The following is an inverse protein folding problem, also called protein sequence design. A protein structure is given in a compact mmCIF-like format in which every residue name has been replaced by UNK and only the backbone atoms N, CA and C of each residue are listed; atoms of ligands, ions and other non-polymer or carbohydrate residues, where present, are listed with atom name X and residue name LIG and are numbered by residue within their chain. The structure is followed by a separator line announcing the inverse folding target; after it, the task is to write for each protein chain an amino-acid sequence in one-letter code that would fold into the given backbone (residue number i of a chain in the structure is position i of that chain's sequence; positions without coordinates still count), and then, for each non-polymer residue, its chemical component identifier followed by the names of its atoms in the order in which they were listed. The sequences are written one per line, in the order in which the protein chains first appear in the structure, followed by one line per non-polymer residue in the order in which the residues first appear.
data_IF_116170122011
#
_entry.id   IF_116170122011
#
_cell.length_a   1.000
_cell.length_b   1.000
_cell.length_c   1.000
_cell.angle_alpha   90.00
_cell.angle_beta   90.00
_cell.angle_gamma   90.00
#
_symmetry.space_group_name_H-M   'P 1'
#
loop_
_entity.id
_entity.type
_entity.pdbx_description
1 polymer ?
#
# COMPACT_ATOMS: atom_id res chain seq x y z
N UNK A 1 -16.14 -1.46 -3.26
CA UNK A 1 -16.16 -2.17 -2.49
C UNK A 1 -15.39 -1.80 -1.21
N UNK A 2 -15.64 -1.54 -0.09
CA UNK A 2 -14.39 -1.10 0.90
C UNK A 2 -13.13 -1.84 0.51
N UNK A 3 -12.04 -1.38 1.14
CA UNK A 3 -10.70 -2.19 1.73
C UNK A 3 -11.24 -3.00 2.05
N UNK A 4 -11.14 -2.89 3.40
CA UNK A 4 -11.55 -3.61 4.70
C UNK A 4 -12.31 -4.86 3.80
N UNK A 5 -13.36 -4.67 3.47
CA UNK A 5 -14.32 -5.66 2.91
C UNK A 5 -13.12 -6.84 1.96
N UNK A 6 -12.52 -5.94 1.20
CA UNK A 6 -11.67 -6.36 0.37
C UNK A 6 -10.28 -7.55 1.15
N UNK A 7 -9.82 -6.92 2.17
CA UNK A 7 -9.05 -7.49 2.92
C UNK A 7 -9.56 -8.56 3.77
N UNK A 8 -10.83 -8.56 3.81
CA UNK A 8 -11.50 -9.96 4.43
C UNK A 8 -11.60 -11.01 3.62
N UNK A 9 -12.26 -10.43 2.34
CA UNK A 9 -12.16 -11.72 1.31
C UNK A 9 -10.77 -12.13 1.27
N UNK A 10 -9.78 -11.50 1.15
CA UNK A 10 -8.31 -11.95 0.49
C UNK A 10 -8.14 -12.70 1.78
N UNK A 11 -8.18 -12.38 3.17
CA UNK A 11 -7.53 -13.48 3.92
C UNK A 11 -8.16 -14.64 4.26
N UNK A 12 -9.77 -14.51 3.91
CA UNK A 12 -10.94 -16.03 4.26
C UNK A 12 -9.97 -16.28 3.00
N UNK A 13 -9.74 -16.09 2.01
CA UNK A 13 -9.18 -17.38 0.61
C UNK A 13 -8.02 -17.61 0.68
N UNK A 14 -6.57 -16.82 1.47
CA UNK A 14 -5.57 -17.18 2.07
C UNK A 14 -5.78 -18.37 3.24
N UNK A 15 -6.67 -17.75 3.93
CA UNK A 15 -6.74 -18.82 5.45
C UNK A 15 -6.95 -20.08 5.18
N UNK A 16 -7.21 -20.97 3.98
CA UNK A 16 -7.07 -22.23 3.56
C UNK A 16 -5.66 -22.59 3.24
N UNK A 17 -4.60 -22.13 2.84
CA UNK A 17 -3.63 -22.05 3.23
C UNK A 17 -2.42 -21.79 4.10
N UNK A 18 -2.09 -21.79 5.00
CA UNK A 18 -1.00 -21.71 6.25
C UNK A 18 0.17 -21.06 5.72
N UNK A 19 0.96 -22.06 5.05
CA UNK A 19 2.08 -22.07 4.18
C UNK A 19 2.44 -20.38 3.43
N UNK A 20 1.03 -20.04 2.70
CA UNK A 20 1.16 -18.77 1.80
C UNK A 20 0.87 -17.31 2.96
N UNK A 21 1.70 -17.05 2.72
CA UNK A 21 0.82 -15.62 3.79
C UNK A 21 0.70 -14.10 2.70
N UNK A 22 -0.46 -13.71 3.11
CA UNK A 22 -0.89 -12.67 2.13
C UNK A 22 -0.11 -11.71 2.31
N UNK A 23 -0.63 -10.50 1.10
CA UNK A 23 -0.03 -9.80 1.44
C UNK A 23 -0.86 -8.19 1.94
N UNK A 24 -2.26 -8.85 2.19
CA UNK A 24 -3.60 -8.08 2.67
C UNK A 24 -3.56 -8.50 4.63
N UNK A 25 -3.62 -7.49 5.31
CA UNK A 25 -4.13 -7.84 6.50
C UNK A 25 -4.59 -6.91 7.47
N UNK A 26 -5.15 -6.96 8.54
CA UNK A 26 -4.94 -5.91 9.33
C UNK A 26 -4.01 -5.45 10.08
N UNK A 27 -3.08 -5.96 10.46
CA UNK A 27 -1.90 -5.44 10.87
C UNK A 27 -1.33 -3.97 10.60
N UNK A 28 -1.01 -3.02 11.24
CA UNK A 28 -1.05 -1.33 11.16
C UNK A 28 1.04 -2.01 11.43
N UNK A 29 1.21 -3.10 11.76
CA UNK A 29 3.19 -2.96 11.45
C UNK A 29 3.42 -2.68 10.28
N UNK A 30 4.78 -1.87 10.27
CA UNK A 30 5.51 -1.87 8.96
C UNK A 30 6.28 -0.42 9.40
N UNK A 31 7.11 -0.43 8.36
CA UNK A 31 8.49 0.73 8.36
C UNK A 31 8.52 1.34 6.65
N UNK A 32 8.52 2.37 6.98
CA UNK A 32 8.90 3.02 5.28
C UNK A 32 10.42 2.41 5.20
N UNK A 33 10.81 1.98 3.75
CA UNK A 33 11.78 2.03 3.19
C UNK A 33 12.13 2.86 2.14
N UNK A 34 13.23 3.23 2.38
CA UNK A 34 13.91 4.27 1.09
C UNK A 34 14.08 3.41 -0.11
N UNK A 35 14.24 4.42 -1.50
CA UNK A 35 14.56 3.69 -2.98
C UNK A 35 15.90 3.21 -2.73
N UNK A 36 17.01 2.94 -2.03
CA UNK A 36 17.67 2.26 -1.98
C UNK A 36 17.09 0.48 -1.21
N UNK A 37 16.47 0.99 0.20
CA UNK A 37 16.20 -0.39 0.43
C UNK A 37 15.10 -1.06 -0.28
N UNK A 38 14.23 -0.75 -1.00
CA UNK A 38 13.66 -0.85 -2.41
C UNK A 38 14.29 -2.16 -3.19
N UNK A 39 15.18 -1.18 -3.92
CA UNK A 39 16.00 -1.75 -4.88
C UNK A 39 16.84 -2.99 -4.01
N UNK A 40 17.31 -3.08 -3.29
CA UNK A 40 18.10 -3.89 -3.02
C UNK A 40 17.03 -5.25 -2.29
N UNK A 41 15.71 -4.76 -1.65
CA UNK A 41 14.32 -6.12 -1.51
C UNK A 41 14.16 -6.85 -3.01
N UNK A 42 13.73 -5.63 -3.91
CA UNK A 42 13.29 -6.44 -5.10
C UNK A 42 14.68 -7.04 -5.38
N UNK A 43 15.64 -6.92 -5.54
CA UNK A 43 16.94 -7.52 -6.34
C UNK A 43 17.16 -9.09 -5.24
N UNK A 44 16.51 -9.07 -4.06
CA UNK A 44 16.96 -9.62 -3.47
C UNK A 44 15.79 -11.05 -4.10
N UNK A 45 14.60 -10.06 -3.99
CA UNK A 45 13.40 -11.37 -4.09
C UNK A 45 13.81 -11.61 -5.53
N UNK A 46 14.06 -10.97 -6.72
CA UNK A 46 14.33 -11.89 -7.97
C UNK A 46 15.57 -12.41 -8.06
N UNK A 47 16.47 -12.25 -7.34
CA UNK A 47 17.21 -13.70 -6.85
C UNK A 47 16.94 -14.77 -6.62
N UNK A 48 15.91 -15.52 -5.88
CA UNK A 48 15.63 -16.27 -5.13
C UNK A 48 14.71 -17.08 -6.15
N UNK A 49 15.69 -18.78 -6.25
CA UNK A 49 15.64 -20.07 -7.21
C UNK A 49 14.26 -20.66 -6.95
N UNK A 50 13.69 -20.42 -5.89
CA UNK A 50 12.47 -21.00 -5.10
C UNK A 50 11.21 -20.81 -5.60
N UNK A 51 10.46 -19.46 -6.07
CA UNK A 51 9.40 -18.86 -6.17
C UNK A 51 9.94 -17.16 -5.51
N UNK A 52 8.94 -16.51 -5.70
CA UNK A 52 8.45 -15.27 -4.99
C UNK A 52 7.27 -15.10 -4.55
N UNK A 53 7.23 -15.62 -3.38
CA UNK A 53 6.35 -15.66 -2.35
C UNK A 53 6.17 -14.54 -1.41
N UNK A 54 4.91 -13.91 -1.26
CA UNK A 54 4.75 -12.86 -0.43
C UNK A 54 5.58 -13.53 0.83
N UNK A 55 6.39 -12.21 2.35
CA UNK A 55 6.21 -12.64 3.53
C UNK A 55 6.21 -10.83 3.65
N UNK A 56 5.54 -10.63 4.97
CA UNK A 56 5.93 -9.23 5.51
C UNK A 56 6.82 -8.59 5.27
N UNK A 57 8.22 -8.84 5.34
CA UNK A 57 9.32 -8.10 5.15
C UNK A 57 9.40 -7.86 3.51
N UNK A 58 8.65 -8.39 2.58
CA UNK A 58 8.83 -7.99 1.33
C UNK A 58 8.50 -6.32 1.21
N UNK A 59 9.16 -5.39 0.34
CA UNK A 59 8.10 -3.95 -0.13
C UNK A 59 7.19 -4.06 -0.82
N UNK A 60 6.45 -3.42 -0.37
CA UNK A 60 4.80 -2.66 -0.96
C UNK A 60 5.32 -1.49 -1.63
N UNK A 61 5.46 -1.28 -3.10
CA UNK A 61 5.85 -0.46 -3.40
C UNK A 61 4.40 0.58 -3.73
N UNK A 62 4.74 2.28 -3.28
CA UNK A 62 3.13 2.76 -3.41
C UNK A 62 3.69 4.08 -3.88
N UNK A 63 2.38 4.52 -5.11
CA UNK A 63 2.31 5.61 -5.35
C UNK A 63 1.26 6.42 -4.98
N UNK A 64 1.40 7.71 -4.95
CA UNK A 64 0.44 8.65 -4.61
C UNK A 64 -0.06 9.30 -5.75
N UNK A 65 -0.54 9.45 -6.69
CA UNK A 65 -0.40 10.50 -7.69
C UNK A 65 -1.45 11.94 -7.32
N UNK A 66 -1.25 12.41 -7.64
CA UNK A 66 -1.99 14.01 -7.74
C UNK A 66 -3.72 13.50 -7.37
N UNK A 67 -3.95 14.33 -6.45
CA UNK A 67 -5.37 14.23 -6.67
C UNK A 67 -6.36 15.03 -7.79
N UNK A 68 -7.88 14.32 -7.62
CA UNK A 68 -8.31 14.86 -8.61
C UNK A 68 -8.86 16.48 -8.76
N UNK A 69 -8.45 17.08 -8.01
CA UNK A 69 -8.71 18.05 -7.90
C UNK A 69 -7.00 19.00 -8.21
N UNK A 70 -5.77 18.60 -8.90
CA UNK A 70 -4.28 18.61 -9.22
C UNK A 70 -3.57 18.80 -8.13
N UNK A 71 -3.89 18.81 -6.47
CA UNK A 71 -2.78 18.81 -5.26
C UNK A 71 -1.90 17.81 -5.72
N UNK A 72 -0.69 18.06 -5.93
CA UNK A 72 0.39 17.12 -6.20
C UNK A 72 1.10 16.94 -4.85
N UNK A 73 1.87 15.57 -4.98
CA UNK A 73 2.41 15.05 -3.64
C UNK A 73 3.48 16.19 -3.32
N UNK A 74 3.92 16.61 -2.13
CA UNK A 74 4.28 17.92 -1.50
C UNK A 74 6.00 17.43 -1.04
N UNK A 75 6.42 15.97 -0.76
CA UNK A 75 7.25 15.65 -0.53
C UNK A 75 8.71 15.06 -1.47
N UNK A 76 9.56 15.48 -1.35
CA UNK A 76 11.18 15.33 -1.75
C UNK A 76 11.39 13.81 -2.59
N UNK A 77 11.17 13.14 -1.64
CA UNK A 77 11.04 11.59 -1.93
C UNK A 77 10.77 11.01 -3.39
N UNK A 78 11.77 10.18 -4.12
CA UNK A 78 11.68 9.92 -5.68
C UNK A 78 10.24 8.84 -5.63
N UNK A 79 8.90 8.86 -5.83
CA UNK A 79 7.59 7.35 -5.95
C UNK A 79 9.03 6.58 -6.71
N UNK A 80 8.10 5.07 -6.33
CA UNK A 80 7.56 5.02 -5.41
C UNK A 80 8.05 4.98 -4.11
N UNK A 81 7.77 5.33 -3.32
CA UNK A 81 7.96 5.19 -1.85
C UNK A 81 7.95 3.86 -1.36
N UNK A 82 8.38 2.62 -0.36
CA UNK A 82 8.74 1.89 -0.03
C UNK A 82 8.02 1.31 1.49
N UNK A 83 7.12 0.39 1.54
CA UNK A 83 6.64 -0.35 3.12
C UNK A 83 6.70 -1.38 3.16
N UNK A 84 7.42 -1.91 4.47
CA UNK A 84 6.72 -3.32 4.59
C UNK A 84 5.85 -3.61 5.52
N UNK A 85 5.15 -4.95 5.67
CA UNK A 85 4.42 -5.63 6.39
C UNK A 85 2.94 -5.28 5.57
N UNK A 86 1.31 -5.04 6.41
CA UNK A 86 0.54 -5.19 5.50
C UNK A 86 -0.64 -4.31 4.28
N UNK A 87 -1.00 -4.29 3.46
CA UNK A 87 -1.90 -3.75 2.64
C UNK A 87 -3.20 -3.27 3.61
N UNK A 88 -3.09 -2.52 3.54
CA UNK A 88 -4.80 -1.81 4.85
C UNK A 88 -4.79 -0.38 4.50
N UNK A 89 -6.27 0.15 5.29
CA UNK A 89 -6.31 1.19 5.15
C UNK A 89 -5.66 2.57 6.09
N UNK A 90 -4.70 1.91 6.63
CA UNK A 90 -3.84 2.26 7.49
C UNK A 90 -2.70 2.86 6.88
N UNK A 91 -2.19 1.97 5.97
CA UNK A 91 -0.71 2.04 5.44
C UNK A 91 -1.50 3.14 3.94
N UNK A 92 -2.61 2.88 3.29
CA UNK A 92 -3.07 3.92 2.41
C UNK A 92 -2.94 5.07 3.34
N UNK A 93 -3.40 5.36 4.33
CA UNK A 93 -3.85 6.83 5.01
C UNK A 93 -1.91 7.22 5.41
N UNK A 94 -1.13 6.62 5.98
CA UNK A 94 0.04 6.78 6.00
C UNK A 94 0.69 6.97 4.85
N UNK A 95 0.74 6.55 3.72
CA UNK A 95 1.57 7.13 2.75
C UNK A 95 0.79 8.01 2.00
N UNK A 96 -0.79 8.90 2.04
CA UNK A 96 -0.88 9.81 1.83
C UNK A 96 -0.21 11.14 2.91
N UNK A 97 -0.13 10.72 4.27
CA UNK A 97 0.46 11.31 4.78
C UNK A 97 1.80 11.95 4.71
N UNK A 98 2.83 11.21 4.42
CA UNK A 98 4.37 11.14 3.49
C UNK A 98 3.54 12.13 2.62
N UNK A 99 3.49 11.46 1.80
CA UNK A 99 3.33 12.18 0.25
C UNK A 99 2.86 13.61 0.21
N UNK A 100 2.42 13.87 1.08
CA UNK A 100 1.68 15.32 1.07
C UNK A 100 2.45 16.12 2.39
N UNK A 101 3.23 15.50 3.46
CA UNK A 101 3.99 16.08 4.18
C UNK A 101 2.50 16.25 5.72
N UNK A 102 1.40 15.61 5.76
CA UNK A 102 0.67 15.82 6.84
C UNK A 102 1.15 15.59 7.95
N UNK A 103 1.03 16.20 9.16
CA UNK A 103 2.07 16.11 10.63
C UNK A 103 0.40 15.64 11.38
N UNK A 104 -0.60 15.75 11.33
CA UNK A 104 -1.96 15.74 12.20
C UNK A 104 -2.98 14.69 11.74
N UNK A 105 -3.55 14.65 12.70
CA UNK A 105 -4.78 13.72 12.50
C UNK A 105 -5.79 14.87 11.60
N UNK A 106 -5.70 15.88 11.97
CA UNK A 106 -6.83 16.93 11.67
C UNK A 106 -6.49 17.52 10.40
N UNK A 107 -5.27 17.58 9.95
CA UNK A 107 -5.05 17.79 8.80
C UNK A 107 -5.36 16.86 8.04
N UNK A 108 -5.12 15.70 8.04
CA UNK A 108 -5.30 13.96 7.83
C UNK A 108 -7.03 14.12 7.08
N UNK A 109 -8.03 14.13 8.36
CA UNK A 109 -9.23 13.88 8.40
C UNK A 109 -9.82 15.00 7.50
N UNK A 110 -9.45 16.39 7.01
CA UNK A 110 -9.94 17.14 6.44
C UNK A 110 -9.46 17.32 5.27
N UNK A 111 -7.78 16.46 4.72
CA UNK A 111 -7.43 16.67 3.80
C UNK A 111 -8.03 14.89 2.58
N UNK A 112 -8.38 14.11 3.37
CA UNK A 112 -8.89 12.88 2.82
C UNK A 112 -10.31 13.42 2.60
N UNK A 113 -11.02 13.87 2.96
CA UNK A 113 -12.12 14.41 2.52
C UNK A 113 -12.84 15.21 1.72
N UNK A 114 -11.44 16.46 1.64
CA UNK A 114 -11.77 17.32 0.27
C UNK A 114 -11.16 16.76 -0.85
N UNK A 115 -9.81 16.35 -0.81
CA UNK A 115 -9.32 15.95 -1.99
C UNK A 115 -9.34 14.51 -2.59
N UNK A 116 -9.91 13.74 -1.67
CA UNK A 116 -10.33 12.42 -2.11
C UNK A 116 -8.99 11.55 -3.18
N UNK A 117 -7.99 11.59 -2.26
CA UNK A 117 -6.74 11.18 -2.69
C UNK A 117 -6.58 9.97 -3.02
N UNK A 118 -5.54 9.09 -4.24
CA UNK A 118 -6.25 7.45 -4.86
C UNK A 118 -4.60 7.20 -4.26
N UNK A 119 -4.24 6.03 -3.51
CA UNK A 119 -3.25 5.15 -3.68
C UNK A 119 -2.97 4.41 -4.27
N UNK A 120 -2.27 3.68 -4.90
CA UNK A 120 -2.00 2.72 -6.08
C UNK A 120 -0.19 1.73 -5.11
N UNK A 121 -0.99 0.63 -4.78
CA UNK A 121 0.01 -0.44 -4.18
C UNK A 121 0.65 -1.39 -5.30
N UNK A 122 2.13 -1.20 -5.41
CA UNK A 122 2.24 -2.60 -6.04
C UNK A 122 3.30 -3.71 -5.21
N UNK A 123 2.67 -4.72 -5.49
CA UNK A 123 3.11 -5.89 -4.55
C UNK A 123 3.15 -7.11 -5.13
N UNK A 124 4.26 -7.73 -4.60
CA UNK A 124 4.18 -9.52 -4.98
C UNK A 124 3.64 -10.47 -4.29
N UNK A 125 2.73 -11.57 -5.42
CA UNK A 125 2.10 -12.28 -4.72
C UNK A 125 2.42 -13.55 -5.40
N UNK A 126 2.69 -14.55 -5.28
CA UNK A 126 2.70 -16.11 -6.28
C UNK A 126 3.09 -15.86 -7.14
N UNK A 127 4.72 -15.02 -7.25
CA UNK A 127 5.42 -15.24 -8.08
C UNK A 127 4.96 -13.69 -9.30
N UNK A 128 4.23 -13.05 -9.68
CA UNK A 128 3.68 -12.29 -9.85
C UNK A 128 4.13 -10.78 -9.38
N UNK A 129 4.11 -9.32 -10.09
CA UNK A 129 3.82 -8.24 -9.67
C UNK A 129 2.14 -8.00 -9.92
N UNK A 130 1.54 -7.40 -8.82
CA UNK A 130 0.30 -7.16 -8.86
C UNK A 130 0.25 -5.63 -8.27
N UNK A 131 -0.87 -4.97 -9.07
CA UNK A 131 -1.62 -3.57 -8.64
C UNK A 131 -2.69 -3.41 -7.70
N UNK A 132 -2.89 -2.56 -7.03
CA UNK A 132 -4.25 -2.43 -6.41
C UNK A 132 -4.41 -0.95 -6.22
N UNK A 133 -5.41 -0.64 -6.96
CA UNK A 133 -5.50 0.98 -6.25
C UNK A 133 -6.74 1.66 -5.68
N UNK A 134 -6.83 2.16 -4.70
CA UNK A 134 -7.90 2.88 -3.45
C UNK A 134 -7.88 4.03 -3.68
N UNK A 135 -9.07 4.62 -3.40
CA UNK A 135 -9.32 6.05 -3.19
C UNK A 135 -9.90 6.13 -1.91
N UNK A 136 -9.61 7.23 -1.36
CA UNK A 136 -10.85 7.93 -0.21
C UNK A 136 -11.83 8.18 -0.30
N UNK A 137 -12.95 7.33 -0.23
CA UNK A 137 -13.99 8.00 -0.48
C UNK A 137 -15.15 8.61 0.54
N UNK A 138 -16.69 7.88 0.53
CA UNK A 138 -17.63 8.63 1.42
C UNK A 138 -17.14 8.51 2.89
N UNK A 139 -16.05 8.60 3.39
CA UNK A 139 -15.34 8.34 4.62
C UNK A 139 -14.40 7.32 4.96
N UNK A 140 -14.03 6.04 4.35
CA UNK A 140 -13.34 4.73 4.23
C UNK A 140 -12.55 4.81 2.49
N UNK A 141 -11.93 4.14 3.05
CA UNK A 141 -11.14 3.41 1.51
C UNK A 141 -11.79 2.78 0.67
N UNK A 142 -11.59 3.18 -0.48
CA UNK A 142 -12.79 1.88 -1.86
C UNK A 142 -11.84 1.26 -2.77
N UNK A 143 -11.80 0.34 -3.05
CA UNK A 143 -11.06 -0.42 -4.14
C UNK A 143 -11.37 -0.07 -5.71
N UNK A 144 -10.85 0.81 -6.63
CA UNK A 144 -11.34 1.58 -7.60
C UNK A 144 -10.82 0.17 -8.87
N UNK A 145 -10.15 -0.14 -8.74
CA UNK A 145 -9.30 -1.18 -10.00
C UNK A 145 -9.25 -2.74 -9.90
N UNK A 146 -9.84 -4.05 -10.59
CA UNK A 146 -9.47 -5.00 -9.97
C UNK A 146 -8.83 -5.71 -11.48
#
# INVERSE_FOLDING_TARGET
MTLNDYIKEKVNRAGDNPLIESPFGFSKKGAFLNKWQISLNLASLYARSGGVFFSSSNPVEIYVPATEKGTVPLTEDEQPYGWTGKINPDLAEQAVWWAFEILTDSESSRFLKEEHPRVIFHFFEMGRRHELAVRFGEGDWEVIDE
#
